data_IF_491992811798
#
_entry.id   IF_491992811798
#
_cell.length_a   1.000
_cell.length_b   1.000
_cell.length_c   1.000
_cell.angle_alpha   90.00
_cell.angle_beta   90.00
_cell.angle_gamma   90.00
#
_symmetry.space_group_name_H-M   'P 1'
#
loop_
_entity.id
_entity.type
_entity.pdbx_description
1 polymer ?
#
# COMPACT_ATOMS: atom_id res chain seq x y z
N UNK A 1 10.48 14.82 -0.89
CA UNK A 1 10.75 13.72 -0.30
C UNK A 1 11.25 12.80 -0.83
N UNK A 2 12.52 11.48 -0.72
CA UNK A 2 13.09 10.65 -1.64
C UNK A 2 12.33 9.77 -1.94
N UNK A 3 12.55 9.55 -3.12
CA UNK A 3 11.42 7.83 -3.53
C UNK A 3 12.43 7.25 -2.96
N UNK A 4 11.46 6.46 -2.05
CA UNK A 4 11.58 5.18 -0.91
C UNK A 4 11.66 4.12 -1.47
N UNK A 5 12.88 2.80 -1.91
CA UNK A 5 12.74 1.32 -1.99
C UNK A 5 11.31 0.82 -1.99
N UNK A 6 11.02 0.87 -0.40
CA UNK A 6 9.97 0.52 -0.37
C UNK A 6 8.38 0.39 -0.93
N UNK A 7 8.43 1.63 -1.19
CA UNK A 7 7.04 2.14 -2.28
C UNK A 7 7.64 1.50 -3.47
N UNK A 8 8.66 1.86 -4.21
CA UNK A 8 8.90 1.08 -5.69
C UNK A 8 8.17 -0.41 -5.26
N UNK A 9 9.21 -1.17 -4.19
CA UNK A 9 8.88 -2.42 -4.44
C UNK A 9 7.18 -2.87 -4.13
N UNK A 10 6.54 -2.21 -3.50
CA UNK A 10 4.82 -2.17 -3.10
C UNK A 10 4.22 -2.00 -4.73
N UNK A 11 4.47 -1.04 -5.50
CA UNK A 11 4.26 -0.46 -6.22
C UNK A 11 4.36 -1.44 -7.80
N UNK A 12 5.90 -2.19 -7.46
CA UNK A 12 5.76 -3.07 -8.18
C UNK A 12 5.34 -4.79 -8.06
N UNK A 13 5.24 -5.24 -6.76
CA UNK A 13 4.59 -6.13 -6.29
C UNK A 13 3.38 -6.19 -6.15
N UNK A 14 2.38 -5.49 -5.70
CA UNK A 14 0.93 -5.26 -5.93
C UNK A 14 0.37 -6.07 -6.59
N UNK A 15 -0.61 -6.98 -7.15
CA UNK A 15 -1.49 -7.55 -7.72
C UNK A 15 -2.40 -6.41 -8.31
N UNK A 16 -2.51 -6.33 -9.63
CA UNK A 16 -3.66 -5.68 -10.34
C UNK A 16 -4.32 -6.76 -11.24
N UNK A 17 -5.90 -6.64 -10.80
CA UNK A 17 -6.66 -7.30 -11.64
C UNK A 17 -7.36 -6.84 -12.73
N UNK A 18 -7.77 -7.54 -13.70
CA UNK A 18 -8.71 -6.77 -14.54
C UNK A 18 -9.86 -6.44 -13.90
N UNK A 19 -10.13 -6.75 -13.42
CA UNK A 19 -11.73 -6.30 -12.94
C UNK A 19 -11.51 -5.28 -11.91
N UNK A 20 -10.69 -5.11 -11.33
CA UNK A 20 -10.18 -3.93 -10.24
C UNK A 20 -10.38 -2.30 -11.11
N UNK A 21 -10.95 -1.88 -10.76
CA UNK A 21 -11.84 0.05 -11.23
C UNK A 21 -11.24 0.82 -9.91
N UNK A 22 -11.16 0.94 -8.74
CA UNK A 22 -11.05 1.51 -7.40
C UNK A 22 -10.37 1.51 -6.67
N UNK A 23 -8.89 2.46 -6.93
CA UNK A 23 -7.61 2.40 -6.12
C UNK A 23 -7.93 3.12 -5.04
N UNK A 24 -6.84 3.20 -3.89
CA UNK A 24 -6.85 3.98 -2.65
C UNK A 24 -5.09 3.97 -2.68
N UNK A 25 -4.42 4.91 -2.56
CA UNK A 25 -3.05 4.97 -1.52
C UNK A 25 -3.31 5.59 -0.98
N UNK A 26 -3.42 4.61 0.76
CA UNK A 26 -3.29 5.18 1.83
C UNK A 26 -1.80 6.57 2.60
N UNK A 27 -1.51 7.17 2.42
CA UNK A 27 -0.45 8.26 3.20
C UNK A 27 0.67 8.30 1.46
N UNK A 28 -0.16 8.47 1.10
CA UNK A 28 0.73 8.52 -0.96
C UNK A 28 2.22 9.23 -0.80
N UNK A 29 2.09 10.05 0.33
CA UNK A 29 3.70 10.81 0.26
C UNK A 29 4.26 11.48 -1.40
N UNK A 30 4.60 10.97 -2.40
CA UNK A 30 4.90 11.95 -3.23
C UNK A 30 4.23 11.53 -4.07
N UNK A 31 3.73 10.39 -4.19
CA UNK A 31 2.04 9.60 -5.51
C UNK A 31 3.01 8.59 -5.89
N UNK A 32 4.27 8.35 -5.47
CA UNK A 32 5.07 7.40 -6.46
C UNK A 32 4.02 6.07 -6.60
N UNK A 33 3.44 5.30 -5.51
CA UNK A 33 2.73 4.17 -5.83
C UNK A 33 1.84 4.27 -6.82
N UNK A 34 0.54 5.53 -6.55
CA UNK A 34 -0.38 5.80 -6.99
C UNK A 34 -0.23 5.89 -8.84
N UNK A 35 1.42 6.41 -9.09
CA UNK A 35 1.98 6.71 -10.45
C UNK A 35 2.05 5.13 -11.11
N UNK A 36 3.22 4.59 -9.90
CA UNK A 36 3.32 3.37 -10.40
C UNK A 36 1.62 2.17 -10.75
N UNK A 37 0.92 2.59 -10.04
CA UNK A 37 -0.46 1.59 -10.41
C UNK A 37 -1.12 2.39 -12.11
N UNK A 38 -0.76 3.55 -12.09
CA UNK A 38 -1.84 4.39 -13.39
C UNK A 38 -0.98 3.91 -14.66
N UNK A 39 0.65 3.84 -14.45
CA UNK A 39 1.90 3.45 -15.11
C UNK A 39 1.22 1.69 -15.54
N UNK A 40 0.76 1.07 -14.82
CA UNK A 40 0.22 -0.40 -15.28
C UNK A 40 -0.91 -0.52 -15.40
N UNK A 41 -1.75 0.16 -15.01
CA UNK A 41 -2.99 0.36 -16.11
C UNK A 41 -3.14 0.55 -17.52
N UNK A 42 -2.22 1.40 -17.81
CA UNK A 42 -1.95 1.70 -19.15
C UNK A 42 -1.70 0.89 -19.60
N UNK A 43 -0.40 0.21 -19.31
CA UNK A 43 0.05 -1.13 -19.75
C UNK A 43 -0.50 -2.27 -20.06
N UNK A 44 -1.40 -2.28 -18.80
CA UNK A 44 -2.80 -3.43 -18.88
C UNK A 44 -3.39 -3.62 -20.09
N UNK A 45 -3.88 -2.08 -20.73
CA UNK A 45 -4.96 -2.02 -21.42
C UNK A 45 -4.67 -0.74 -23.04
N UNK A 46 -3.40 -1.34 -23.02
CA UNK A 46 -3.00 -0.63 -24.30
C UNK A 46 -3.37 0.53 -24.49
N UNK A 47 -3.39 1.61 -23.43
CA UNK A 47 -3.94 3.20 -23.42
C UNK A 47 -3.19 4.03 -24.50
N UNK A 48 -1.52 3.85 -24.05
CA UNK A 48 -0.84 4.71 -25.14
C UNK A 48 -1.10 5.01 -26.25
N UNK A 49 -1.95 4.81 -26.85
CA UNK A 49 -2.62 5.57 -27.95
C UNK A 49 -3.52 6.21 -27.66
N UNK A 50 -4.11 6.50 -26.38
CA UNK A 50 -5.30 7.79 -26.31
C UNK A 50 -5.29 9.10 -25.64
N UNK A 51 -3.74 9.32 -25.30
CA UNK A 51 -3.49 10.48 -24.99
C UNK A 51 -3.81 10.58 -23.63
N UNK A 52 -3.22 9.56 -22.49
CA UNK A 52 -3.48 9.79 -21.11
C UNK A 52 -4.71 9.94 -20.33
N UNK A 53 -6.19 9.52 -21.01
CA UNK A 53 -7.74 9.70 -20.47
C UNK A 53 -7.82 8.32 -19.99
N UNK A 54 -7.74 7.83 -18.54
CA UNK A 54 -7.89 6.18 -18.18
C UNK A 54 -9.35 5.99 -19.55
N UNK A 55 -9.57 5.66 -20.13
CA UNK A 55 -10.79 5.31 -21.22
C UNK A 55 -11.56 4.13 -20.14
N UNK A 56 -11.07 3.53 -19.28
CA UNK A 56 -11.68 2.08 -18.85
C UNK A 56 -12.31 2.29 -17.68
N UNK A 57 -12.42 3.63 -17.05
CA UNK A 57 -13.47 3.91 -15.97
C UNK A 57 -12.35 3.58 -14.55
N UNK A 58 -11.38 3.39 -14.57
CA UNK A 58 -10.73 2.95 -13.18
C UNK A 58 -10.17 4.55 -12.79
N UNK A 59 -10.11 4.21 -11.56
CA UNK A 59 -10.10 5.47 -10.54
C UNK A 59 -9.16 5.42 -9.24
N UNK A 60 -7.56 5.86 -9.60
CA UNK A 60 -7.07 6.28 -8.58
C UNK A 60 -6.85 7.26 -7.31
N UNK A 61 -7.04 7.22 -6.13
CA UNK A 61 -7.17 8.55 -4.82
C UNK A 61 -6.11 8.33 -4.11
N UNK A 62 -5.12 9.23 -3.98
CA UNK A 62 -3.76 9.05 -3.15
C UNK A 62 -4.66 10.21 -2.23
N UNK A 63 -4.24 9.66 -0.90
CA UNK A 63 -4.62 10.18 0.36
C UNK A 63 -3.62 10.69 1.38
N UNK A 64 -3.14 11.92 1.51
CA UNK A 64 -1.99 12.24 2.43
C UNK A 64 -2.35 13.73 3.74
N UNK A 65 -1.45 13.39 4.75
CA UNK A 65 -1.92 14.66 5.74
C UNK A 65 -0.51 15.43 5.88
N UNK A 66 0.25 14.75 5.51
CA UNK A 66 1.22 16.18 5.14
C UNK A 66 1.54 16.83 4.32
N UNK A 67 1.87 17.97 4.96
CA UNK A 67 1.41 19.34 4.05
C UNK A 67 2.39 18.97 2.81
N UNK A 68 3.40 19.09 2.99
CA UNK A 68 4.91 18.73 2.27
C UNK A 68 4.68 17.49 1.30
N UNK A 69 4.58 16.68 1.72
CA UNK A 69 4.71 15.21 0.67
C UNK A 69 2.93 15.75 -0.06
N UNK A 70 2.49 15.76 0.24
CA UNK A 70 1.02 16.02 -0.66
C UNK A 70 1.50 17.38 -1.65
N UNK A 71 1.55 18.34 -1.51
CA UNK A 71 2.40 19.43 -2.30
C UNK A 71 3.51 18.82 -3.53
N UNK A 72 4.26 17.85 -2.96
CA UNK A 72 4.99 16.86 -3.67
C UNK A 72 4.37 16.17 -4.48
N UNK A 73 3.37 15.29 -4.38
CA UNK A 73 2.54 14.79 -4.97
C UNK A 73 1.91 15.37 -5.86
N UNK A 74 1.30 16.61 -5.81
CA UNK A 74 0.45 17.11 -6.83
C UNK A 74 1.45 18.01 -7.87
N UNK A 75 2.38 17.90 -7.27
CA UNK A 75 3.62 18.33 -8.34
C UNK A 75 3.82 17.36 -9.49
N UNK A 76 4.48 16.19 -8.69
CA UNK A 76 4.50 15.07 -9.45
C UNK A 76 3.41 14.74 -10.20
N UNK A 77 2.04 14.68 -9.72
CA UNK A 77 1.01 13.74 -10.83
C UNK A 77 0.46 14.86 -12.11
N UNK A 78 0.50 16.11 -11.70
CA UNK A 78 0.48 17.09 -12.63
C UNK A 78 1.44 17.33 -13.17
N UNK A 79 2.73 16.93 -13.26
CA UNK A 79 4.12 16.89 -14.60
C UNK A 79 4.23 15.38 -14.90
N UNK A 80 3.39 14.18 -14.60
CA UNK A 80 3.02 12.99 -14.68
C UNK A 80 2.46 13.04 -15.79
N UNK A 81 2.04 11.95 -17.33
CA UNK A 81 1.20 11.52 -18.01
C UNK A 81 -0.07 11.09 -17.39
N UNK A 82 0.05 10.87 -16.21
CA UNK A 82 -1.40 10.14 -15.51
C UNK A 82 -1.95 11.54 -14.20
N UNK A 83 -2.52 12.78 -15.08
CA UNK A 83 -2.92 13.95 -14.05
C UNK A 83 -4.50 13.73 -13.59
N UNK A 84 -5.08 12.55 -14.19
CA UNK A 84 -6.39 11.98 -13.73
C UNK A 84 -6.40 11.21 -12.32
N UNK A 85 -5.10 11.07 -11.73
CA UNK A 85 -4.82 10.87 -10.30
C UNK A 85 -5.34 11.43 -9.30
N UNK A 86 -6.16 11.22 -8.68
CA UNK A 86 -6.84 12.25 -7.51
C UNK A 86 -6.41 12.11 -6.34
N UNK A 87 -5.99 13.09 -6.16
CA UNK A 87 -5.04 13.57 -4.65
C UNK A 87 -6.01 14.39 -3.75
N UNK A 88 -6.39 13.44 -1.80
CA UNK A 88 -6.80 14.59 -1.22
C UNK A 88 -5.89 14.62 -0.18
N UNK A 89 -5.93 16.28 0.55
CA UNK A 89 -5.31 16.66 1.43
C UNK A 89 -5.82 15.87 2.90
N UNK A 90 -5.85 14.74 3.51
CA UNK A 90 -6.77 14.18 5.10
C UNK A 90 -6.14 13.13 5.54
N UNK A 91 -6.34 13.23 6.51
CA UNK A 91 -6.04 11.60 7.17
C UNK A 91 -7.14 10.75 6.92
N UNK A 92 -6.74 9.19 7.22
CA UNK A 92 -7.12 8.35 7.41
C UNK A 92 -8.24 8.17 7.95
N UNK A 93 -8.26 8.25 8.60
CA UNK A 93 -9.52 8.72 9.99
C UNK A 93 -10.71 9.66 9.18
N UNK A 94 -10.78 10.48 9.05
CA UNK A 94 -11.94 11.37 8.40
C UNK A 94 -11.70 11.10 6.95
N UNK A 95 -11.47 10.28 6.19
CA UNK A 95 -11.32 10.08 4.93
C UNK A 95 -12.88 9.65 4.64
N UNK A 96 -13.59 10.38 3.62
CA UNK A 96 -15.06 9.68 3.17
C UNK A 96 -15.19 10.04 2.12
N UNK A 97 -14.88 8.48 1.52
CA UNK A 97 -15.35 8.68 -0.14
C UNK A 97 -17.11 8.98 -0.80
N UNK A 98 -17.04 9.17 -1.67
CA UNK A 98 -17.98 9.40 -2.57
C UNK A 98 -18.88 8.37 -1.48
N UNK A 99 -20.71 8.27 -2.00
CA UNK A 99 -21.40 7.83 -1.47
C UNK A 99 -21.84 6.32 -2.12
N UNK A 100 -21.55 5.07 -1.92
CA UNK A 100 -21.51 4.00 -2.07
C UNK A 100 -20.22 3.26 -2.57
N UNK A 101 -19.25 4.01 -2.53
CA UNK A 101 -17.67 4.04 -3.38
C UNK A 101 -16.96 2.80 -2.72
N UNK A 102 -16.37 2.41 -3.25
CA UNK A 102 -15.51 0.78 -1.98
C UNK A 102 -14.70 0.73 -3.12
N UNK A 103 -13.61 0.09 -2.62
CA UNK A 103 -12.17 -0.28 -3.14
C UNK A 103 -11.66 -1.47 -3.68
N UNK A 104 -11.32 -2.17 -4.71
CA UNK A 104 -10.92 -2.75 -5.24
C UNK A 104 -9.63 -3.22 -4.53
N UNK A 105 -8.76 -2.47 -4.78
CA UNK A 105 -7.38 -2.20 -4.14
C UNK A 105 -6.90 -1.21 -3.42
N UNK A 106 -6.69 -1.34 -2.49
CA UNK A 106 -5.92 -0.20 -1.38
C UNK A 106 -4.63 -0.80 -1.19
N UNK A 107 -3.64 0.31 -1.04
CA UNK A 107 -2.27 0.15 -0.92
C UNK A 107 -1.43 1.16 -0.16
N UNK A 108 -0.75 0.97 0.40
CA UNK A 108 0.15 1.75 1.30
C UNK A 108 1.54 1.37 1.99
N UNK A 109 2.68 1.90 1.98
CA UNK A 109 3.84 1.97 2.70
C UNK A 109 3.53 3.19 4.08
N UNK A 110 3.09 3.02 4.73
CA UNK A 110 2.53 3.66 6.00
C UNK A 110 4.15 4.36 6.73
N UNK A 111 3.78 4.90 7.10
CA UNK A 111 5.50 5.34 8.30
C UNK A 111 5.65 4.45 9.58
N UNK A 112 6.67 4.29 9.87
CA UNK A 112 6.72 3.47 10.95
C UNK A 112 5.93 3.32 12.24
N UNK A 113 4.91 2.42 12.50
CA UNK A 113 4.48 2.54 14.13
C UNK A 113 5.73 2.24 14.82
N UNK A 114 5.79 3.75 15.25
CA UNK A 114 6.37 3.97 16.59
C UNK A 114 5.68 3.37 17.87
N UNK A 115 5.72 1.87 17.88
CA UNK A 115 5.58 1.70 19.57
C UNK A 115 5.96 1.92 20.25
N UNK A 116 4.62 3.16 20.70
CA UNK A 116 5.17 4.21 22.28
C UNK A 116 4.79 3.49 23.27
N UNK A 117 5.66 2.29 23.39
CA UNK A 117 5.90 1.55 24.82
C UNK A 117 6.99 2.53 25.92
N UNK A 118 6.51 3.64 25.96
CA UNK A 118 7.05 4.43 27.61
C UNK A 118 8.93 3.72 27.40
N UNK A 119 9.58 5.13 27.08
CA UNK A 119 10.74 5.10 27.61
C UNK A 119 10.69 6.34 28.38
N UNK A 120 10.32 6.26 29.66
CA UNK A 120 10.47 7.08 30.88
C UNK A 120 12.11 7.95 30.60
N UNK A 121 11.71 8.79 29.64
CA UNK A 121 12.91 10.00 29.78
C UNK A 121 12.23 11.18 28.76
N UNK A 122 12.14 12.28 29.55
CA UNK A 122 11.79 13.45 29.39
C UNK A 122 12.67 14.07 27.79
N UNK A 123 11.22 13.79 26.94
CA UNK A 123 11.30 14.93 26.02
C UNK A 123 9.81 15.02 25.77
N UNK A 124 8.88 15.42 26.62
CA UNK A 124 7.29 16.20 26.00
C UNK A 124 8.02 17.54 26.00
N UNK A 125 8.00 18.29 24.84
CA UNK A 125 7.04 19.69 24.47
C UNK A 125 6.98 19.63 23.37
N UNK A 126 5.94 19.98 22.41
CA UNK A 126 5.51 20.43 21.23
C UNK A 126 4.99 18.97 20.11
N UNK A 127 4.65 18.01 20.28
CA UNK A 127 3.55 17.23 19.63
C UNK A 127 2.29 17.73 19.28
N UNK A 128 1.80 18.67 18.74
CA UNK A 128 0.62 19.47 18.44
C UNK A 128 0.32 17.70 18.04
N UNK A 129 -1.28 17.30 18.43
CA UNK A 129 -1.81 16.16 17.57
C UNK A 129 -1.33 15.87 16.45
N UNK A 130 -1.00 14.93 16.04
CA UNK A 130 -0.51 13.78 14.84
C UNK A 130 -0.42 12.77 15.15
N UNK A 131 -2.26 12.33 15.54
CA UNK A 131 -2.32 11.30 16.06
C UNK A 131 -1.89 9.87 15.44
N UNK A 132 -0.59 9.46 15.45
CA UNK A 132 -0.20 8.89 14.61
C UNK A 132 -0.65 7.31 13.92
N UNK A 133 -0.84 7.10 12.72
CA UNK A 133 -1.77 6.34 12.75
C UNK A 133 -1.32 4.81 12.98
N UNK A 134 -2.15 4.34 13.96
CA UNK A 134 -2.00 2.76 14.84
C UNK A 134 -2.46 1.89 13.25
N UNK A 135 -1.75 0.59 13.98
CA UNK A 135 -2.09 -0.49 12.83
C UNK A 135 -3.75 -1.25 13.12
N UNK A 136 -3.69 -0.66 14.23
CA UNK A 136 -5.66 -1.13 14.53
C UNK A 136 -5.95 0.00 13.40
N UNK A 137 -6.15 1.28 13.36
CA UNK A 137 -7.08 1.79 12.48
C UNK A 137 -6.62 2.01 11.28
N UNK A 138 -5.36 1.83 10.34
CA UNK A 138 -5.31 1.04 9.70
C UNK A 138 -6.22 -0.22 8.64
N UNK A 139 -6.30 -0.98 10.04
CA UNK A 139 -7.22 -2.13 9.45
C UNK A 139 -8.73 -2.06 9.78
N UNK A 140 -9.39 -1.21 10.38
CA UNK A 140 -10.14 -0.71 10.38
C UNK A 140 -10.89 0.00 9.10
N UNK A 141 -10.44 0.84 9.33
CA UNK A 141 -10.43 1.66 8.01
C UNK A 141 -10.13 0.89 6.60
N UNK A 142 -9.42 0.08 6.28
CA UNK A 142 -9.08 -0.33 5.41
C UNK A 142 -10.43 -1.64 4.73
N UNK A 143 -11.21 -2.16 6.30
CA UNK A 143 -12.21 -2.91 6.38
C UNK A 143 -13.50 -1.95 5.67
N UNK A 144 -13.11 -1.06 6.67
CA UNK A 144 -14.36 0.23 6.19
C UNK A 144 -14.84 0.48 4.63
N UNK A 145 -13.74 0.64 3.76
CA UNK A 145 -13.35 1.41 2.51
C UNK A 145 -13.31 -0.09 1.63
N UNK A 146 -12.78 -1.23 2.01
CA UNK A 146 -12.60 -2.16 0.86
C UNK A 146 -14.05 -2.70 0.29
N UNK A 147 -14.11 -3.50 -0.99
CA UNK A 147 -15.11 -4.30 -0.95
C UNK A 147 -15.37 -5.54 -0.62
N UNK A 148 -16.30 -6.27 -0.55
CA UNK A 148 -15.74 -7.67 0.29
C UNK A 148 -15.06 -8.39 -0.97
N UNK A 149 -13.86 -9.05 -0.87
CA UNK A 149 -13.35 -9.86 -1.88
C UNK A 149 -12.12 -8.59 -2.11
N UNK A 150 -12.27 -7.71 -1.89
CA UNK A 150 -11.57 -6.02 -2.12
C UNK A 150 -9.63 -6.72 -1.42
N UNK A 151 -8.85 -6.28 -2.07
CA UNK A 151 -7.58 -6.61 -1.16
C UNK A 151 -7.07 -5.44 -0.19
N UNK A 152 -5.89 -5.34 0.18
CA UNK A 152 -4.52 -4.61 0.74
C UNK A 152 -3.30 -5.09 0.31
N UNK A 153 -2.66 -4.03 -0.23
CA UNK A 153 -1.24 -4.55 -0.49
C UNK A 153 -0.50 -3.91 0.22
N UNK A 154 0.40 -4.32 1.58
CA UNK A 154 1.07 -3.46 2.27
C UNK A 154 2.35 -4.04 2.41
N UNK A 155 3.58 -3.10 2.75
CA UNK A 155 4.89 -3.14 3.05
C UNK A 155 5.54 -2.86 4.10
N UNK A 156 6.02 -3.75 5.39
CA UNK A 156 5.98 -3.60 6.57
C UNK A 156 7.65 -3.98 6.92
N UNK A 157 8.13 -3.45 7.85
CA UNK A 157 9.38 -4.46 8.53
C UNK A 157 8.85 -5.47 9.19
N UNK A 158 9.63 -6.73 8.97
CA UNK A 158 9.29 -7.97 9.62
C UNK A 158 8.49 -7.92 11.12
N UNK A 159 8.98 -7.53 11.62
CA UNK A 159 8.06 -7.08 13.19
C UNK A 159 6.70 -6.77 13.51
N UNK A 160 6.27 -5.63 12.77
CA UNK A 160 5.24 -4.73 12.32
C UNK A 160 4.77 -5.19 11.25
N UNK A 161 4.93 -6.07 10.58
CA UNK A 161 4.50 -7.02 9.27
C UNK A 161 3.57 -8.68 10.09
N UNK A 162 4.58 -8.45 10.79
CA UNK A 162 3.72 -9.87 12.23
C UNK A 162 2.70 -9.43 13.00
N UNK A 163 2.91 -8.69 13.35
CA UNK A 163 2.07 -8.28 14.20
C UNK A 163 0.82 -7.65 13.92
N UNK A 164 1.16 -7.01 12.35
CA UNK A 164 -0.18 -7.27 11.34
C UNK A 164 -1.48 -7.78 11.28
N UNK A 165 -0.74 -8.97 10.73
CA UNK A 165 -1.04 -10.59 10.82
C UNK A 165 -1.59 -10.89 11.72
N UNK A 166 -1.11 -10.75 12.95
CA UNK A 166 -1.61 -11.36 14.28
C UNK A 166 -3.09 -10.58 14.44
N UNK A 167 -3.31 -9.24 14.18
CA UNK A 167 -4.48 -8.53 14.20
C UNK A 167 -5.00 -8.83 13.34
N UNK A 168 -4.91 -8.81 11.75
CA UNK A 168 -6.39 -9.50 11.19
C UNK A 168 -6.72 -10.80 12.26
N UNK A 169 -5.63 -11.79 12.24
CA UNK A 169 -6.14 -13.07 12.63
C UNK A 169 -6.99 -12.78 13.88
N UNK A 170 -7.04 -12.07 14.91
CA UNK A 170 -7.80 -11.62 16.29
C UNK A 170 -8.89 -11.09 15.74
N UNK A 171 -9.42 -10.23 14.94
CA UNK A 171 -10.38 -9.67 14.32
C UNK A 171 -11.24 -10.61 13.73
N UNK A 172 -10.46 -11.81 12.89
CA UNK A 172 -11.26 -12.69 12.16
C UNK A 172 -12.06 -14.00 13.38
N UNK A 173 -11.15 -13.82 14.15
CA UNK A 173 -11.75 -15.09 15.25
C UNK A 173 -13.46 -14.95 15.85
N UNK A 174 -14.22 -14.08 15.75
CA UNK A 174 -15.28 -13.62 15.66
C UNK A 174 -16.27 -13.78 15.10
N UNK A 175 -15.98 -14.65 13.38
CA UNK A 175 -16.61 -14.28 12.79
C UNK A 175 -17.19 -13.29 11.51
N UNK A 176 -16.45 -12.18 11.85
CA UNK A 176 -16.41 -11.22 11.16
C UNK A 176 -15.30 -11.05 9.64
N UNK A 177 -15.93 -10.15 8.77
CA UNK A 177 -15.23 -9.89 7.89
C UNK A 177 -13.87 -10.02 8.29
N UNK A 178 -12.96 -9.83 8.11
CA UNK A 178 -11.29 -9.50 8.21
C UNK A 178 -10.58 -9.35 6.60
N UNK A 179 -9.43 -8.95 6.94
CA UNK A 179 -8.30 -8.96 5.78
C UNK A 179 -7.64 -10.18 6.27
N UNK A 180 -7.59 -11.24 4.76
CA UNK A 180 -7.09 -13.00 5.18
C UNK A 180 -5.87 -12.76 4.09
N UNK A 181 -4.59 -12.91 5.05
CA UNK A 181 -3.27 -13.00 4.17
C UNK A 181 -3.39 -13.90 3.12
N UNK A 182 -3.21 -13.85 2.16
CA UNK A 182 -3.66 -14.70 0.62
C UNK A 182 -1.87 -14.74 0.20
N UNK A 183 -1.22 -13.58 0.42
CA UNK A 183 0.23 -13.32 -0.74
C UNK A 183 1.42 -12.97 0.43
N UNK A 184 2.36 -13.55 0.49
CA UNK A 184 3.53 -12.76 1.43
C UNK A 184 4.74 -12.98 0.48
N UNK A 185 5.45 -11.84 0.40
CA UNK A 185 6.72 -12.18 -0.21
C UNK A 185 8.03 -11.47 1.10
N UNK A 186 8.94 -12.34 1.40
CA UNK A 186 9.92 -12.15 2.34
C UNK A 186 11.19 -11.32 1.59
N UNK A 187 11.40 -9.57 2.42
CA UNK A 187 12.48 -9.54 1.17
C UNK A 187 13.81 -9.47 1.59
N UNK A 188 14.73 -9.63 1.36
CA UNK A 188 16.13 -9.57 1.71
C UNK A 188 17.39 -8.56 0.87
N UNK A 189 17.83 -8.07 1.68
CA UNK A 189 18.88 -6.82 1.29
C UNK A 189 19.83 -7.97 0.20
N UNK A 190 20.29 -8.93 1.11
CA UNK A 190 21.20 -9.51 0.48
C UNK A 190 21.01 -11.33 0.88
N UNK A 191 21.02 -12.47 0.21
CA UNK A 191 20.40 -14.01 0.29
C UNK A 191 20.76 -14.35 1.66
N UNK A 192 21.97 -13.98 2.39
CA UNK A 192 22.49 -14.79 3.38
C UNK A 192 22.03 -13.79 4.75
N UNK A 193 21.68 -12.61 4.32
CA UNK A 193 21.24 -12.02 5.67
C UNK A 193 19.37 -11.81 6.38
N UNK A 194 19.02 -11.68 7.43
CA UNK A 194 17.85 -11.71 8.00
C UNK A 194 16.52 -10.82 6.85
N UNK A 195 15.52 -10.83 6.61
CA UNK A 195 14.60 -11.08 6.60
C UNK A 195 14.45 -9.35 6.59
N UNK A 196 13.91 -8.74 5.88
CA UNK A 196 13.64 -6.99 5.96
C UNK A 196 12.61 -5.96 5.92
N UNK A 197 11.93 -6.48 5.05
CA UNK A 197 10.80 -6.35 4.85
C UNK A 197 9.56 -7.60 4.38
N UNK A 198 8.41 -7.65 4.44
CA UNK A 198 7.05 -8.17 4.24
C UNK A 198 6.50 -7.42 3.17
N UNK A 199 6.53 -8.12 2.23
CA UNK A 199 4.95 -7.26 1.27
C UNK A 199 4.43 -8.63 1.19
N UNK A 200 2.94 -7.85 1.86
CA UNK A 200 1.73 -8.80 2.09
C UNK A 200 0.89 -8.50 1.24
N UNK A 201 -0.59 -9.61 0.55
CA UNK A 201 -1.65 -8.94 0.00
C UNK A 201 -2.72 -9.79 0.75
N UNK A 202 -3.58 -9.25 1.20
CA UNK A 202 -4.61 -9.36 2.31
C UNK A 202 -5.83 -9.40 1.30
N UNK A 203 -7.05 -10.11 1.89
CA UNK A 203 -8.86 -9.90 1.25
C UNK A 203 -9.35 -10.18 2.32
N UNK A 204 -10.07 -8.83 1.58
CA UNK A 204 -11.54 -8.64 2.91
C UNK A 204 -12.47 -10.02 2.43
N UNK A 205 -12.78 -10.49 3.96
CA UNK A 205 -13.73 -11.74 3.21
C UNK A 205 -13.77 -12.38 5.35
N UNK A 206 -14.60 -13.09 5.34
CA UNK A 206 -15.04 -13.98 6.26
C UNK A 206 -13.47 -14.63 6.58
N UNK A 207 -13.04 -14.93 7.10
CA UNK A 207 -12.15 -16.08 7.75
C UNK A 207 -12.20 -17.86 7.41
N UNK A 208 -11.55 -17.99 6.69
CA UNK A 208 -11.88 -19.40 6.54
C UNK A 208 -11.00 -20.16 6.41
N UNK A 209 -10.86 -21.04 6.59
CA UNK A 209 -9.60 -22.17 7.58
C UNK A 209 -8.66 -22.58 6.21
N UNK A 210 -9.28 -22.23 5.17
CA UNK A 210 -8.60 -23.02 3.74
C UNK A 210 -7.93 -21.94 2.91
N UNK A 211 -7.38 -20.95 3.50
CA UNK A 211 -6.73 -19.84 2.79
C UNK A 211 -5.48 -20.60 2.22
N UNK A 212 -4.95 -20.74 1.52
CA UNK A 212 -3.57 -21.45 1.03
C UNK A 212 -2.75 -20.17 0.84
N UNK A 213 -1.53 -19.57 1.73
CA UNK A 213 -0.94 -18.19 1.29
C UNK A 213 0.43 -18.54 0.68
N UNK A 214 0.15 -17.60 -0.55
CA UNK A 214 0.88 -17.44 -1.78
C UNK A 214 2.23 -17.11 -0.83
N UNK A 215 3.62 -17.63 -0.96
CA UNK A 215 5.00 -17.79 -0.12
C UNK A 215 5.97 -17.27 -1.33
N UNK A 216 6.62 -16.15 -1.28
CA UNK A 216 7.70 -15.81 -2.02
C UNK A 216 8.59 -15.31 -1.37
N UNK A 217 10.00 -15.27 -2.05
CA UNK A 217 11.39 -14.33 -1.49
C UNK A 217 11.99 -13.63 -2.94
N UNK A 218 12.03 -12.87 -1.98
CA UNK A 218 12.75 -11.54 -3.27
C UNK A 218 14.28 -11.16 -2.35
N UNK A 219 15.45 -11.21 -3.13
CA UNK A 219 16.57 -10.76 -2.98
C UNK A 219 17.23 -9.33 -3.85
N UNK A 220 17.64 -8.30 -2.93
CA UNK A 220 17.39 -7.08 -4.02
C UNK A 220 19.07 -6.94 -4.54
N UNK A 221 20.04 -7.25 -3.19
CA UNK A 221 21.57 -7.29 -3.88
C UNK A 221 22.31 -8.95 -4.12
N UNK A 222 22.87 -8.86 -5.17
CA UNK A 222 23.92 -10.11 -5.19
C UNK A 222 23.62 -10.86 -6.24
N UNK A 223 23.54 -12.00 -6.56
CA UNK A 223 23.96 -13.26 -7.36
C UNK A 223 22.03 -13.41 -7.80
N UNK A 224 21.77 -13.58 -6.64
CA UNK A 224 20.34 -13.88 -6.51
C UNK A 224 19.38 -12.84 -6.85
N UNK A 225 19.70 -11.76 -7.62
CA UNK A 225 18.63 -10.47 -7.50
C UNK A 225 17.65 -11.05 -8.84
N UNK A 226 17.90 -11.66 -9.59
CA UNK A 226 17.05 -11.83 -11.24
C UNK A 226 15.69 -11.34 -10.98
N UNK A 227 14.73 -12.53 -9.87
CA UNK A 227 13.58 -11.78 -9.63
C UNK A 227 13.17 -10.25 -9.19
N UNK A 228 14.27 -9.57 -8.72
CA UNK A 228 14.36 -8.19 -8.04
C UNK A 228 14.28 -7.53 -9.38
N UNK A 229 15.35 -7.73 -10.25
CA UNK A 229 15.70 -7.10 -11.41
C UNK A 229 14.25 -7.34 -12.82
N UNK A 230 13.97 -8.35 -12.72
CA UNK A 230 12.88 -8.69 -13.44
C UNK A 230 11.26 -7.87 -12.72
N UNK A 231 11.08 -7.88 -11.27
CA UNK A 231 10.11 -7.08 -11.41
C UNK A 231 10.22 -5.62 -11.46
N UNK A 232 11.89 -5.03 -11.51
CA UNK A 232 11.56 -3.71 -11.53
C UNK A 232 11.98 -2.87 -12.93
N UNK A 233 11.83 -3.78 -13.50
CA UNK A 233 12.65 -3.59 -15.12
C UNK A 233 11.48 -2.62 -15.79
N UNK A 234 10.33 -2.35 -15.49
CA UNK A 234 9.34 -1.21 -16.18
C UNK A 234 9.46 0.19 -15.20
N UNK A 235 10.37 0.20 -13.74
CA UNK A 235 10.60 1.14 -13.22
C UNK A 235 11.88 1.73 -13.17
N UNK A 236 12.88 1.19 -13.33
CA UNK A 236 14.40 1.50 -13.11
C UNK A 236 14.63 1.23 -14.75
N UNK A 237 15.20 2.69 -15.19
CA UNK A 237 16.00 2.61 -16.36
C UNK A 237 17.45 1.96 -16.15
#
# INVERSE_FOLDING_TARGET
MKVNTDGVLLGSWMNILPSDANFLDIGTGTGVIALMCAQRLDEQHDCVATGGVCSHGCTITGIEIEDNAYADALENVSASPWPWVGLQHVALQDYVPLPDKKYDLIFTNPPYFINSLKSSGTRMVNAKHTDSLSQMDLLNNTLRLLKTGGRLAIILPVTEGREFIRKTEFVGKHGIETLNLIRMCEVFTVAHKPVKRLLMEFEKGVKTSAVCVEKEKLVICGADNEPFRRLMFNFYL
#
